data_IF_559765444928
#
_entry.id   IF_559765444928
#
_cell.length_a   1.000
_cell.length_b   1.000
_cell.length_c   1.000
_cell.angle_alpha   90.00
_cell.angle_beta   90.00
_cell.angle_gamma   90.00
#
_symmetry.space_group_name_H-M   'P 1'
#
loop_
_entity.id
_entity.type
_entity.pdbx_description
1 polymer ?
#
# COMPACT_ATOMS: atom_id res chain seq x y z
N UNK A 1 -3.26 -16.73 18.20
CA UNK A 1 -3.20 -16.06 17.04
C UNK A 1 -3.47 -14.50 17.44
N UNK A 2 -2.98 -13.79 17.76
CA UNK A 2 -3.77 -12.73 18.14
C UNK A 2 -4.11 -12.33 16.52
N UNK A 3 -5.08 -11.58 16.70
CA UNK A 3 -5.86 -11.16 15.56
C UNK A 3 -6.06 -10.24 15.43
N UNK A 4 -4.45 -9.28 14.88
CA UNK A 4 -4.57 -7.58 13.62
C UNK A 4 -5.83 -7.84 12.75
N UNK A 5 -6.56 -7.20 12.87
CA UNK A 5 -7.58 -6.49 11.59
C UNK A 5 -6.41 -6.21 10.55
N UNK A 6 -6.77 -6.96 9.44
CA UNK A 6 -6.16 -6.55 7.91
C UNK A 6 -6.40 -5.08 7.90
N UNK A 7 -7.21 -4.69 7.76
CA UNK A 7 -7.32 -3.12 8.05
C UNK A 7 -6.55 -2.42 8.54
N UNK A 8 -6.52 -2.80 9.90
CA UNK A 8 -5.84 -1.91 11.12
C UNK A 8 -4.77 -0.16 10.46
N UNK A 9 -4.01 -0.59 9.92
CA UNK A 9 -3.11 0.53 9.62
C UNK A 9 -3.96 1.21 8.48
N UNK A 10 -5.07 0.95 7.55
CA UNK A 10 -5.75 2.29 7.10
C UNK A 10 -6.43 2.50 7.54
N UNK A 11 -7.30 2.13 8.72
CA UNK A 11 -7.85 2.96 10.16
C UNK A 11 -7.08 4.27 10.53
N UNK A 12 -5.78 3.57 10.84
CA UNK A 12 -4.99 4.28 11.54
C UNK A 12 -4.49 5.85 10.49
N UNK A 13 -4.44 4.99 9.33
CA UNK A 13 -4.25 6.04 8.33
C UNK A 13 -5.23 7.13 8.28
N UNK A 14 -6.50 6.64 8.78
CA UNK A 14 -7.56 7.52 7.82
C UNK A 14 -8.27 8.32 9.48
N UNK A 15 -7.43 7.67 10.36
CA UNK A 15 -8.14 8.30 12.01
C UNK A 15 -6.62 9.65 11.65
N UNK A 16 -5.89 9.28 11.15
CA UNK A 16 -4.58 10.90 11.01
C UNK A 16 -4.49 11.76 10.47
N UNK A 17 -5.97 11.59 9.45
CA UNK A 17 -6.13 12.75 8.58
C UNK A 17 -7.19 13.80 9.77
N UNK A 18 -8.26 13.26 10.72
CA UNK A 18 -8.58 14.10 11.42
C UNK A 18 -7.76 15.12 12.42
N UNK A 19 -7.81 16.46 12.63
CA UNK A 19 -7.25 17.26 13.13
C UNK A 19 -7.75 16.66 15.24
N UNK A 20 -6.94 15.99 15.94
CA UNK A 20 -6.68 16.02 17.03
C UNK A 20 -7.37 16.98 17.96
N UNK A 21 -9.17 17.03 17.20
CA UNK A 21 -9.86 18.02 18.46
C UNK A 21 -11.57 17.84 18.13
N UNK A 22 -11.44 17.22 19.35
CA UNK A 22 -12.91 16.95 19.84
C UNK A 22 -13.89 15.90 19.34
N UNK A 23 -13.09 14.83 20.38
CA UNK A 23 -15.12 13.87 19.99
C UNK A 23 -16.26 14.27 20.10
N UNK A 24 -17.51 12.97 19.82
CA UNK A 24 -17.01 11.75 21.18
C UNK A 24 -17.87 10.63 20.14
N UNK A 25 -18.05 9.73 20.92
CA UNK A 25 -17.61 8.70 21.76
C UNK A 25 -18.11 7.12 20.33
N UNK A 26 -17.48 6.08 20.22
CA UNK A 26 -17.97 4.69 19.95
C UNK A 26 -19.18 3.86 19.81
N UNK A 27 -20.02 4.01 19.43
CA UNK A 27 -21.21 2.81 19.40
C UNK A 27 -20.93 1.45 20.48
N UNK A 28 -21.01 1.04 21.63
CA UNK A 28 -21.15 0.09 22.11
C UNK A 28 -22.63 -0.64 21.61
N UNK A 29 -21.46 -1.93 21.74
CA UNK A 29 -22.25 -3.77 21.33
C UNK A 29 -23.77 -2.99 21.71
N UNK A 30 -24.98 -3.56 20.84
CA UNK A 30 -26.13 -4.35 20.91
C UNK A 30 -26.49 -5.08 20.51
N UNK A 31 -26.47 -6.52 20.86
CA UNK A 31 -26.48 -7.82 20.88
C UNK A 31 -29.03 -7.69 20.63
N UNK A 32 -29.12 -8.29 19.63
CA UNK A 32 -30.36 -9.38 19.91
C UNK A 32 -31.06 -9.40 18.47
N UNK A 33 -30.87 -10.71 18.48
CA UNK A 33 -31.40 -11.34 16.46
C UNK A 33 -33.31 -10.70 16.63
N UNK A 34 -33.98 -11.86 15.39
CA UNK A 34 -33.32 -11.89 13.97
C UNK A 34 -35.09 -11.90 12.89
N UNK A 35 -34.91 -11.87 11.89
CA UNK A 35 -36.07 -11.74 11.28
C UNK A 35 -36.14 -12.78 9.82
N UNK A 36 -36.75 -14.05 9.56
CA UNK A 36 -36.67 -14.98 8.70
C UNK A 36 -37.61 -14.44 7.35
N UNK A 37 -37.02 -14.86 6.23
CA UNK A 37 -38.45 -15.79 5.06
C UNK A 37 -38.73 -13.84 4.23
N UNK A 38 -38.41 -13.99 2.93
CA UNK A 38 -39.25 -15.39 1.96
C UNK A 38 -38.56 -14.70 0.39
N UNK A 39 -38.09 -15.98 -0.69
CA UNK A 39 -38.36 -16.14 -1.87
C UNK A 39 -39.46 -15.58 -2.74
N UNK A 40 -39.00 -15.07 -3.74
CA UNK A 40 -39.48 -15.51 -5.32
C UNK A 40 -39.85 -14.16 -5.82
N UNK A 41 -39.61 -13.77 -7.13
CA UNK A 41 -39.18 -14.70 -8.42
C UNK A 41 -40.64 -14.21 -9.43
N UNK A 42 -39.52 -13.46 -10.35
CA UNK A 42 -40.58 -13.34 -11.80
C UNK A 42 -39.03 -12.93 -12.63
N UNK A 43 -39.53 -12.70 -14.11
CA UNK A 43 -38.88 -13.70 -14.75
C UNK A 43 -38.51 -12.97 -16.10
N UNK A 44 -38.21 -13.60 -17.07
CA UNK A 44 -37.63 -13.67 -18.57
C UNK A 44 -37.37 -12.24 -19.08
N UNK A 45 -36.55 -11.87 -20.13
CA UNK A 45 -36.51 -12.49 -21.42
C UNK A 45 -35.51 -11.80 -22.10
N UNK A 46 -34.66 -12.70 -22.70
CA UNK A 46 -33.65 -12.09 -23.89
C UNK A 46 -34.72 -12.50 -25.47
N UNK A 47 -33.73 -11.87 -26.48
CA UNK A 47 -32.98 -12.50 -27.26
C UNK A 47 -31.66 -11.22 -28.03
N UNK A 48 -30.70 -12.07 -28.48
CA UNK A 48 -29.87 -11.78 -29.93
C UNK A 48 -29.12 -10.86 -30.55
N UNK A 49 -27.42 -11.29 -30.59
CA UNK A 49 -26.54 -11.11 -31.24
C UNK A 49 -26.55 -11.01 -32.77
N UNK A 50 -25.84 -9.79 -33.90
CA UNK A 50 -25.16 -10.60 -34.66
C UNK A 50 -23.96 -9.35 -34.47
N UNK A 51 -22.50 -10.48 -35.35
CA UNK A 51 -21.65 -9.68 -35.35
C UNK A 51 -21.49 -9.17 -37.05
N UNK A 52 -20.37 -8.50 -37.70
CA UNK A 52 -19.24 -8.50 -38.26
C UNK A 52 -18.00 -8.28 -38.24
N UNK A 53 -17.41 -8.62 -38.76
CA UNK A 53 -15.67 -8.34 -38.66
C UNK A 53 -14.88 -7.53 -39.37
N UNK A 54 -13.69 -6.92 -39.31
CA UNK A 54 -12.68 -6.43 -40.04
C UNK A 54 -12.73 -5.69 -40.67
N UNK A 55 -11.43 -4.45 -40.11
CA UNK A 55 -10.40 -4.22 -41.36
C UNK A 55 -10.36 -2.33 -41.40
N UNK A 56 -9.38 -2.29 -41.68
CA UNK A 56 -8.53 -0.85 -41.95
C UNK A 56 -8.03 -0.10 -40.44
N UNK A 57 -7.05 -0.35 -40.18
CA UNK A 57 -5.96 0.03 -39.42
C UNK A 57 -5.61 1.50 -40.47
N UNK A 58 -5.89 3.05 -39.65
CA UNK A 58 -6.04 4.03 -40.17
C UNK A 58 -4.60 4.76 -39.24
N UNK A 59 -3.89 4.85 -40.19
CA UNK A 59 -2.07 5.54 -39.31
C UNK A 59 -2.58 7.67 -39.69
N UNK A 60 -2.53 7.92 -38.89
CA UNK A 60 -2.31 9.60 -38.86
C UNK A 60 -1.97 10.06 -37.80
N UNK A 61 -1.50 10.73 -37.23
CA UNK A 61 -0.53 11.87 -37.60
C UNK A 61 0.31 12.53 -36.84
N UNK A 62 1.00 12.11 -36.46
CA UNK A 62 2.62 12.77 -34.93
C UNK A 62 2.03 14.57 -35.52
N UNK A 63 1.29 14.86 -34.88
CA UNK A 63 1.49 16.66 -34.55
C UNK A 63 2.28 17.13 -33.38
N UNK A 64 3.18 17.84 -33.56
CA UNK A 64 3.98 18.25 -32.69
C UNK A 64 3.22 19.13 -31.77
N UNK A 65 2.92 19.29 -30.34
CA UNK A 65 2.82 20.63 -29.25
C UNK A 65 1.28 19.54 -28.87
N UNK A 66 0.93 19.10 -28.09
CA UNK A 66 0.04 18.89 -26.97
C UNK A 66 1.04 18.79 -25.70
N UNK A 67 -0.10 19.70 -24.85
CA UNK A 67 1.77 19.77 -23.36
C UNK A 67 0.87 18.55 -22.63
N UNK A 68 2.14 17.72 -22.41
CA UNK A 68 2.02 17.16 -21.58
C UNK A 68 0.82 17.16 -20.28
N UNK A 69 -0.11 15.98 -20.37
CA UNK A 69 -1.09 16.20 -19.94
C UNK A 69 -0.89 16.25 -18.46
N UNK A 70 -1.82 16.88 -17.63
CA UNK A 70 -1.65 16.86 -16.08
C UNK A 70 -1.96 15.67 -15.54
N UNK A 71 -2.32 14.67 -16.24
CA UNK A 71 -2.41 13.39 -15.97
C UNK A 71 -1.57 12.74 -15.56
N UNK A 72 0.02 12.90 -15.62
CA UNK A 72 0.90 12.39 -15.35
C UNK A 72 1.33 12.10 -13.58
N UNK A 73 1.13 13.31 -13.15
CA UNK A 73 1.13 13.65 -11.78
C UNK A 73 0.37 13.06 -10.43
N UNK A 74 1.26 12.34 -9.80
CA UNK A 74 0.65 11.25 -8.13
C UNK A 74 -0.36 12.67 -7.60
N UNK A 75 -1.78 12.28 -7.59
CA UNK A 75 -2.67 13.02 -6.35
C UNK A 75 -2.37 13.72 -5.57
N UNK A 76 -2.62 14.82 -5.18
CA UNK A 76 -1.75 15.15 -2.91
C UNK A 76 -2.90 14.24 -2.43
N UNK A 77 -3.87 14.11 -2.59
CA UNK A 77 -5.09 13.36 -2.16
C UNK A 77 -4.31 11.82 -1.60
N UNK A 78 -3.57 11.18 -2.62
CA UNK A 78 -3.19 9.77 -2.51
C UNK A 78 -1.70 10.03 -1.29
N UNK A 79 -1.42 10.97 -1.02
CA UNK A 79 -0.70 11.05 0.17
C UNK A 79 -0.83 10.92 1.30
N UNK A 80 -0.13 10.38 2.38
CA UNK A 80 -0.54 10.04 3.95
C UNK A 80 0.83 11.04 5.26
N UNK A 81 0.92 12.79 4.36
CA UNK A 81 2.03 13.25 5.05
C UNK A 81 2.12 12.71 6.42
N UNK A 82 3.29 13.03 7.38
CA UNK A 82 3.93 12.47 8.50
C UNK A 82 3.32 10.95 8.96
N UNK A 83 2.78 9.95 7.93
CA UNK A 83 2.47 8.69 8.96
C UNK A 83 3.33 8.13 9.58
N UNK A 84 4.61 8.16 8.69
CA UNK A 84 5.66 7.02 9.21
C UNK A 84 6.08 7.75 10.33
N UNK A 85 6.47 8.90 10.09
CA UNK A 85 6.87 9.59 11.75
C UNK A 85 5.96 9.58 13.09
N UNK A 86 4.68 9.28 12.79
CA UNK A 86 3.69 9.89 13.48
C UNK A 86 3.50 8.17 14.59
N UNK A 87 4.11 7.00 13.61
CA UNK A 87 3.61 5.54 14.15
C UNK A 87 4.65 4.62 14.04
N UNK A 88 5.61 5.07 13.71
CA UNK A 88 6.96 4.30 13.62
C UNK A 88 8.75 4.57 13.51
N UNK A 89 9.05 3.96 14.86
CA UNK A 89 10.13 4.33 14.94
C UNK A 89 11.15 3.50 14.07
N UNK A 90 12.12 4.34 13.21
CA UNK A 90 12.81 3.42 12.43
C UNK A 90 14.29 3.07 13.17
N UNK A 91 14.79 2.10 13.81
CA UNK A 91 15.21 1.50 14.58
C UNK A 91 16.67 0.89 13.96
N UNK A 92 16.67 0.25 12.56
CA UNK A 92 17.97 0.24 11.73
C UNK A 92 17.67 0.19 10.38
N UNK A 93 18.73 0.12 9.80
CA UNK A 93 18.74 0.02 8.15
C UNK A 93 18.90 -1.65 7.95
N UNK A 94 18.27 -2.13 7.50
CA UNK A 94 18.33 -4.09 7.05
C UNK A 94 19.10 -4.43 5.70
N UNK A 95 18.56 -3.37 5.00
CA UNK A 95 19.30 -3.74 3.88
C UNK A 95 19.48 -2.21 2.51
N UNK A 96 20.08 -1.72 1.78
CA UNK A 96 20.24 -0.61 0.63
C UNK A 96 20.50 -1.09 -0.67
N UNK A 97 19.37 -0.89 -1.76
CA UNK A 97 19.87 -0.98 -2.86
C UNK A 97 19.12 -0.43 -3.68
N UNK A 98 19.07 -0.71 -5.24
CA UNK A 98 18.77 0.12 -6.27
C UNK A 98 17.53 0.70 -6.33
N UNK A 99 16.55 -0.14 -5.74
CA UNK A 99 15.31 0.03 -5.28
C UNK A 99 14.49 0.63 -3.74
N UNK A 100 15.82 1.20 -3.48
CA UNK A 100 15.36 2.14 -2.11
C UNK A 100 16.08 1.37 -0.80
N UNK A 101 15.55 1.65 0.40
CA UNK A 101 16.11 1.03 1.62
C UNK A 101 15.28 0.32 2.57
N UNK A 102 15.67 -0.90 2.60
CA UNK A 102 14.84 -1.64 3.82
C UNK A 102 14.94 -1.05 5.41
N UNK A 103 14.08 -0.72 6.17
CA UNK A 103 13.79 -0.43 7.28
C UNK A 103 13.34 -1.14 8.39
N UNK A 104 14.21 -1.38 9.18
CA UNK A 104 13.18 -2.36 10.83
C UNK A 104 12.94 -1.40 11.57
N UNK A 105 11.66 -1.44 11.75
CA UNK A 105 10.70 -0.36 12.21
C UNK A 105 9.57 -0.94 13.30
N UNK A 106 10.06 0.04 14.18
CA UNK A 106 9.22 -0.58 15.31
C UNK A 106 7.64 0.69 15.29
N UNK A 107 6.53 -0.24 15.27
CA UNK A 107 4.95 0.52 15.45
C UNK A 107 4.84 0.84 16.74
N UNK A 108 4.41 2.10 16.75
CA UNK A 108 4.13 2.38 18.29
C UNK A 108 3.18 3.49 18.13
N UNK A 109 2.76 3.92 18.98
CA UNK A 109 1.01 4.14 19.60
C UNK A 109 0.99 4.99 21.10
N UNK A 110 1.37 5.99 21.30
CA UNK A 110 1.50 6.78 22.52
C UNK A 110 2.16 5.95 23.08
N UNK A 111 3.81 5.84 22.82
CA UNK A 111 4.35 5.27 23.44
C UNK A 111 4.85 3.86 23.72
N UNK A 112 2.95 3.30 23.43
CA UNK A 112 3.37 1.86 23.26
C UNK A 112 3.79 0.95 22.11
N UNK A 113 4.85 0.31 22.78
CA UNK A 113 5.43 -0.41 21.42
C UNK A 113 4.17 -1.77 20.80
N UNK A 114 4.46 -1.76 19.60
CA UNK A 114 2.87 -2.76 18.93
C UNK A 114 3.41 -3.56 18.13
N UNK A 115 5.03 -3.60 18.02
CA UNK A 115 5.42 -5.06 16.64
C UNK A 115 6.43 -3.98 16.26
N UNK A 116 7.58 -5.42 15.76
CA UNK A 116 8.48 -4.88 14.64
C UNK A 116 7.82 -5.39 13.05
N UNK A 117 8.58 -4.34 12.31
CA UNK A 117 8.01 -4.80 10.88
C UNK A 117 9.22 -4.51 10.02
N UNK A 118 9.22 -4.71 8.91
CA UNK A 118 10.36 -4.44 7.82
C UNK A 118 9.30 -3.25 7.01
N UNK A 119 10.47 -2.03 6.88
CA UNK A 119 9.66 -1.10 5.83
C UNK A 119 10.34 -0.66 5.07
N UNK A 120 9.39 -0.91 3.80
CA UNK A 120 10.47 -0.70 1.97
C UNK A 120 10.30 0.50 1.75
N UNK A 121 11.68 1.47 1.88
CA UNK A 121 11.28 2.92 0.97
C UNK A 121 11.56 3.20 -0.18
N UNK A 122 10.97 3.34 -1.56
CA UNK A 122 11.04 3.07 -2.48
C UNK A 122 11.05 4.45 -3.36
N UNK A 123 11.77 5.65 -3.65
CA UNK A 123 12.06 6.51 -4.51
C UNK A 123 10.91 6.29 -5.52
N UNK A 124 9.56 7.03 -6.29
CA UNK A 124 9.00 6.79 -7.40
C UNK A 124 8.79 8.55 -7.87
N UNK A 125 9.27 9.51 -7.58
CA UNK A 125 9.41 10.64 -8.39
C UNK A 125 7.82 11.07 -8.94
N UNK A 126 7.79 11.52 -10.21
CA UNK A 126 6.32 12.21 -10.83
C UNK A 126 5.75 10.98 -11.96
N UNK A 127 6.28 9.45 -11.51
CA UNK A 127 5.25 8.86 -12.56
C UNK A 127 4.30 7.93 -11.96
N UNK A 128 3.22 8.32 -12.37
CA UNK A 128 1.54 8.14 -11.66
C UNK A 128 1.86 6.79 -12.36
N UNK A 129 2.27 6.34 -14.09
CA UNK A 129 1.78 5.00 -14.54
C UNK A 129 2.65 3.92 -14.07
N UNK A 130 4.01 4.57 -13.25
CA UNK A 130 4.42 3.47 -13.12
C UNK A 130 4.16 3.15 -11.29
N UNK A 131 3.66 4.35 -10.31
CA UNK A 131 2.81 4.09 -9.01
C UNK A 131 1.60 3.43 -9.77
N UNK A 132 0.79 2.77 -10.51
CA UNK A 132 -0.36 2.35 -10.42
C UNK A 132 0.02 1.16 -10.74
N UNK A 133 1.05 0.34 -11.30
CA UNK A 133 1.45 -0.62 -11.68
C UNK A 133 1.67 -1.34 -10.28
N UNK A 134 2.45 -0.66 -9.61
CA UNK A 134 3.18 -0.80 -7.99
C UNK A 134 2.08 -0.82 -7.53
N UNK A 135 0.94 -0.27 -7.08
CA UNK A 135 -0.32 -0.49 -6.28
C UNK A 135 -1.27 -1.10 -6.63
N UNK A 136 -1.62 -1.77 -7.93
CA UNK A 136 -1.95 -2.65 -8.47
C UNK A 136 -1.38 -4.63 -7.77
N UNK A 137 -0.13 -4.35 -7.99
CA UNK A 137 1.23 -5.40 -7.66
C UNK A 137 0.56 -5.55 -5.75
N UNK A 138 1.19 -4.23 -5.35
CA UNK A 138 0.54 -4.21 -3.77
C UNK A 138 -0.48 -4.94 -3.06
N UNK A 139 -1.46 -4.33 -3.99
CA UNK A 139 -3.10 -4.79 -3.56
C UNK A 139 -3.06 -6.39 -3.62
N UNK A 140 -2.89 -7.20 -5.00
CA UNK A 140 -2.47 -8.12 -4.96
C UNK A 140 -1.50 -9.23 -3.50
N UNK A 141 -0.62 -8.40 -3.60
CA UNK A 141 0.54 -8.93 -2.61
C UNK A 141 -0.12 -8.92 -1.03
N UNK A 142 -1.03 -7.81 -0.85
CA UNK A 142 -2.04 -7.68 0.23
C UNK A 142 -2.64 -9.02 0.32
N UNK A 143 -3.37 -9.19 -0.46
CA UNK A 143 -4.53 -10.42 -0.46
C UNK A 143 -3.95 -11.54 -0.60
N UNK A 144 -2.58 -11.91 -0.36
CA UNK A 144 -1.83 -13.10 -0.63
C UNK A 144 -1.44 -13.26 1.11
N UNK A 145 -1.53 -14.33 1.83
CA UNK A 145 -1.76 -14.63 2.88
C UNK A 145 -1.18 -16.73 3.28
N UNK A 146 -0.16 -16.93 3.24
CA UNK A 146 0.62 -18.12 3.40
C UNK A 146 1.86 -17.90 3.88
N UNK A 147 1.74 -19.48 4.91
CA UNK A 147 3.04 -19.14 5.85
C UNK A 147 4.39 -18.99 5.63
N UNK A 148 4.40 -19.43 3.97
CA UNK A 148 6.01 -19.27 3.43
C UNK A 148 6.03 -18.27 2.62
N UNK A 149 4.93 -17.35 2.77
CA UNK A 149 5.38 -15.73 2.00
C UNK A 149 5.47 -15.08 3.26
N UNK A 150 5.96 -13.49 2.97
CA UNK A 150 6.28 -12.29 3.86
C UNK A 150 5.00 -11.79 3.41
N UNK A 151 3.97 -11.86 4.94
CA UNK A 151 1.95 -10.97 4.97
C UNK A 151 3.30 -9.45 4.57
N UNK A 152 2.29 -9.37 3.68
CA UNK A 152 2.15 -7.56 3.41
C UNK A 152 1.11 -6.66 4.58
N UNK A 153 1.19 -5.79 5.20
CA UNK A 153 0.43 -5.15 6.06
C UNK A 153 -0.18 -3.65 5.15
N UNK A 154 0.65 -3.19 5.00
CA UNK A 154 0.56 -2.02 4.58
C UNK A 154 1.23 -0.89 3.49
N UNK A 155 0.36 -0.34 2.30
CA UNK A 155 1.16 1.13 1.58
C UNK A 155 0.94 2.46 1.65
N UNK A 156 1.79 3.23 1.54
CA UNK A 156 1.44 4.52 1.57
C UNK A 156 2.20 5.14 0.71
N UNK A 157 1.87 6.61 0.53
CA UNK A 157 3.35 7.33 -0.03
C UNK A 157 3.31 8.85 1.13
N UNK A 158 4.80 9.39 0.85
CA UNK A 158 5.13 10.35 1.67
C UNK A 158 6.15 11.15 0.94
N UNK A 159 6.38 12.39 0.99
CA UNK A 159 7.37 13.55 0.57
C UNK A 159 8.46 12.90 1.27
N UNK A 160 9.37 12.50 1.27
CA UNK A 160 10.78 12.21 2.04
C UNK A 160 11.66 13.17 1.03
N UNK A 161 12.54 13.99 1.61
CA UNK A 161 13.57 14.40 1.80
C UNK A 161 15.12 13.71 1.77
N UNK A 162 15.40 12.67 0.88
CA UNK A 162 16.32 12.04 0.79
C UNK A 162 17.97 12.36 1.32
N UNK A 163 18.34 13.58 1.13
CA UNK A 163 19.52 13.72 1.48
C UNK A 163 19.25 15.30 1.75
N UNK A 164 20.64 15.81 2.31
CA UNK A 164 19.90 17.50 3.72
C UNK A 164 19.95 18.44 2.53
N UNK A 165 20.43 18.56 1.43
CA UNK A 165 20.84 19.58 0.14
C UNK A 165 19.58 18.96 -0.55
N UNK A 166 18.70 18.28 -0.94
CA UNK A 166 17.78 17.44 -2.14
C UNK A 166 16.44 17.93 -1.90
N UNK A 167 16.10 17.89 -3.06
CA UNK A 167 14.55 18.15 -3.22
C UNK A 167 13.83 17.18 -2.39
N UNK A 168 12.29 17.25 -2.45
CA UNK A 168 11.50 16.71 -1.51
C UNK A 168 11.31 15.46 -2.69
N UNK A 169 11.09 13.88 -2.64
CA UNK A 169 10.98 13.22 -3.86
C UNK A 169 9.92 12.12 -2.93
N UNK A 170 8.77 12.16 -3.98
CA UNK A 170 7.60 10.98 -3.38
C UNK A 170 8.08 9.74 -3.64
N UNK A 171 7.92 9.28 -2.27
CA UNK A 171 8.08 7.89 -2.05
C UNK A 171 7.06 6.90 -1.33
N UNK A 172 7.01 5.79 -2.02
CA UNK A 172 6.31 4.18 -1.39
C UNK A 172 6.86 3.76 -0.83
N UNK A 173 6.22 4.04 1.25
CA UNK A 173 6.25 3.27 1.92
C UNK A 173 5.62 1.60 1.77
N UNK A 174 6.43 0.88 2.09
CA UNK A 174 5.88 -0.70 2.00
C UNK A 174 5.99 -1.31 3.10
N UNK A 175 5.33 -1.54 4.02
CA UNK A 175 4.83 -2.37 5.33
C UNK A 175 4.70 -3.86 5.27
N UNK A 176 5.45 -4.27 5.58
CA UNK A 176 5.90 -6.06 5.76
C UNK A 176 6.03 -6.53 6.69
N UNK A 177 6.07 -7.97 7.07
CA UNK A 177 6.49 -8.98 8.17
C UNK A 177 8.34 -8.41 8.32
N UNK A 178 8.38 -8.22 9.72
CA UNK A 178 10.15 -8.82 9.68
C UNK A 178 10.75 -10.12 10.02
N UNK A 179 11.22 -10.33 9.33
CA UNK A 179 11.82 -11.68 9.18
C UNK A 179 13.25 -11.58 9.50
N UNK A 180 13.54 -12.14 11.07
CA UNK A 180 14.50 -12.37 11.56
C UNK A 180 15.25 -13.22 11.87
N UNK A 181 14.96 -14.31 10.64
CA UNK A 181 15.85 -15.67 10.61
C UNK A 181 17.23 -15.33 9.35
N UNK A 182 17.10 -13.80 9.04
CA UNK A 182 18.65 -13.75 7.33
C UNK A 182 17.93 -14.68 6.52
N UNK A 183 18.60 -14.81 5.52
CA UNK A 183 18.49 -15.12 4.46
C UNK A 183 19.35 -16.78 3.75
N UNK A 184 18.65 -16.89 2.90
CA UNK A 184 18.32 -18.47 3.05
C UNK A 184 20.71 -18.50 2.34
N UNK A 185 21.10 -17.30 1.64
CA UNK A 185 22.77 -17.53 1.24
C UNK A 185 23.02 -17.70 2.02
N UNK A 186 23.25 -16.96 3.11
CA UNK A 186 23.87 -16.68 4.24
C UNK A 186 23.59 -18.15 5.03
N UNK A 187 22.75 -18.69 5.08
CA UNK A 187 22.63 -19.82 5.87
C UNK A 187 23.58 -20.92 5.07
N UNK A 188 23.46 -20.88 3.96
CA UNK A 188 23.91 -21.58 2.48
C UNK A 188 26.05 -21.83 2.98
N UNK A 189 25.60 -20.63 2.62
CA UNK A 189 27.51 -20.29 2.45
C UNK A 189 27.95 -20.06 4.26
N UNK A 190 27.44 -20.02 5.06
CA UNK A 190 28.00 -20.12 6.54
C UNK A 190 28.24 -18.60 6.51
N UNK A 191 28.55 -17.84 7.95
CA UNK A 191 28.70 -16.04 8.39
C UNK A 191 30.37 -16.75 7.94
N UNK A 192 30.96 -15.60 7.02
CA UNK A 192 32.42 -15.96 6.68
C UNK A 192 33.25 -15.79 8.12
N UNK A 193 34.21 -16.03 8.11
CA UNK A 193 34.91 -15.71 9.42
C UNK A 193 35.15 -14.21 9.66
N UNK A 194 34.83 -13.84 10.92
CA UNK A 194 34.82 -12.45 11.12
C UNK A 194 37.00 -12.35 11.67
#
# INVERSE_FOLDING_TARGET
>A
HEYVDPEYFRMLRAGNHFPRGNGPPSPVRRLVEPALTTRSATRSTSPQEPIPRQDESQFLSSSPGVPKAEGSRIRKEAFSPNYFRSFFVEERVLGKGGKGVVLLVRHEIDGCPLGHFACKRVPVGDDHSWLEKVLVEVELLAKLSHPNLVSYRHVWLEDVQLTRFGPSVACAFILQQYCNGGDLHQHVVGSAPR
#
